data_IF_655028231291
#
_entry.id   IF_655028231291
#
_cell.length_a   1.000
_cell.length_b   1.000
_cell.length_c   1.000
_cell.angle_alpha   90.00
_cell.angle_beta   90.00
_cell.angle_gamma   90.00
#
_symmetry.space_group_name_H-M   'P 1'
#
loop_
_entity.id
_entity.type
_entity.pdbx_description
1 polymer ?
#
# COMPACT_ATOMS: atom_id res chain seq x y z
N UNK A 1 7.01 -4.21 -12.10
CA UNK A 1 7.55 -5.82 -12.44
C UNK A 1 8.65 -5.69 -11.64
N UNK A 2 9.63 -5.44 -10.78
CA UNK A 2 10.41 -5.54 -9.88
C UNK A 2 10.44 -5.45 -8.52
N UNK A 3 9.28 -4.81 -8.22
CA UNK A 3 8.97 -4.15 -6.69
C UNK A 3 9.26 -5.57 -5.77
N UNK A 4 9.76 -5.69 -4.55
CA UNK A 4 9.78 -6.37 -3.25
C UNK A 4 8.66 -5.75 -2.40
N UNK A 5 8.63 -4.84 -2.26
CA UNK A 5 7.35 -4.41 -1.83
C UNK A 5 6.23 -2.89 -2.09
N UNK A 6 4.83 -3.22 -1.79
CA UNK A 6 4.00 -2.26 -2.31
C UNK A 6 3.19 -1.56 -2.05
N UNK A 7 2.73 -0.29 -1.93
CA UNK A 7 1.05 0.01 -1.66
C UNK A 7 0.40 -0.55 -2.15
N UNK A 8 -1.10 -1.19 -1.61
CA UNK A 8 -2.23 -0.66 -2.08
C UNK A 8 -3.16 0.11 -1.60
N UNK A 9 -3.78 1.23 -2.19
CA UNK A 9 -4.23 2.31 -1.91
C UNK A 9 -5.37 2.99 -3.09
N UNK A 10 -6.15 3.60 -2.38
CA UNK A 10 -7.04 3.74 -2.60
C UNK A 10 -8.21 5.61 -2.85
N UNK A 11 -8.75 6.07 -3.48
CA UNK A 11 -9.46 6.82 -3.41
C UNK A 11 -8.19 8.33 -2.87
N UNK A 12 -8.52 9.17 -1.91
CA UNK A 12 -7.53 10.34 -1.80
C UNK A 12 -6.20 9.81 -1.03
N UNK A 13 -5.37 8.59 -1.08
CA UNK A 13 -4.40 8.21 -0.32
C UNK A 13 -3.72 7.74 -1.68
N UNK A 14 -4.41 7.51 -2.74
CA UNK A 14 -3.51 6.53 -3.68
C UNK A 14 -2.23 7.62 -4.35
N UNK A 15 -2.77 9.24 -4.32
CA UNK A 15 -2.02 9.90 -4.72
C UNK A 15 -1.19 10.27 -3.55
N UNK A 16 -0.98 10.41 -2.42
CA UNK A 16 0.43 10.49 -1.85
C UNK A 16 1.57 8.99 -1.99
N UNK A 17 0.32 7.83 -1.97
CA UNK A 17 1.26 6.74 -2.43
C UNK A 17 2.06 6.69 -3.78
N UNK A 18 1.75 7.14 -4.48
CA UNK A 18 2.35 7.65 -5.46
C UNK A 18 3.25 8.52 -5.37
N UNK A 19 3.49 9.70 -4.83
CA UNK A 19 4.91 10.53 -4.83
C UNK A 19 5.48 9.52 -3.72
N UNK A 20 5.15 8.81 -2.75
CA UNK A 20 6.25 8.00 -1.98
C UNK A 20 6.80 7.32 -2.49
N UNK A 21 5.95 6.68 -3.80
CA UNK A 21 7.04 5.76 -4.62
C UNK A 21 7.82 6.17 -5.68
N UNK A 22 7.38 7.28 -6.07
CA UNK A 22 8.45 8.17 -6.89
C UNK A 22 9.92 8.51 -6.43
N UNK A 23 9.62 8.58 -4.99
CA UNK A 23 10.59 8.87 -3.74
C UNK A 23 11.25 7.88 -3.18
N UNK A 24 10.91 6.58 -2.81
CA UNK A 24 12.09 5.37 -2.52
C UNK A 24 12.16 4.86 -4.18
N UNK A 25 11.71 5.27 -5.20
CA UNK A 25 12.16 4.48 -6.46
C UNK A 25 13.87 5.53 -6.87
N UNK A 26 13.27 6.68 -6.31
CA UNK A 26 15.00 7.60 -6.61
C UNK A 26 16.05 7.25 -5.43
N UNK A 27 15.84 6.85 -4.41
CA UNK A 27 16.22 6.22 -3.49
C UNK A 27 16.97 4.83 -3.93
N UNK A 28 16.73 4.15 -4.65
CA UNK A 28 17.13 2.86 -5.52
C UNK A 28 16.03 1.48 -4.52
N UNK A 29 15.09 1.86 -3.73
CA UNK A 29 14.33 0.68 -3.55
C UNK A 29 12.67 0.39 -4.29
N UNK A 30 12.67 -0.73 -4.19
CA UNK A 30 11.88 -1.24 -5.32
C UNK A 30 10.31 -1.10 -4.88
N UNK A 31 9.91 -0.21 -4.95
CA UNK A 31 8.65 -0.01 -4.48
C UNK A 31 7.40 0.04 -5.58
N UNK A 32 6.37 -0.53 -5.60
CA UNK A 32 5.08 -0.41 -6.24
C UNK A 32 3.74 0.01 -5.79
N UNK A 33 2.80 0.45 -6.56
CA UNK A 33 1.88 0.74 -6.32
C UNK A 33 0.48 0.07 -6.77
N UNK A 34 -0.25 -0.84 -6.21
CA UNK A 34 -1.60 -0.79 -6.76
C UNK A 34 -2.56 0.03 -6.28
N UNK A 35 -3.07 0.80 -7.46
CA UNK A 35 -4.81 1.48 -6.94
C UNK A 35 -5.36 0.98 -7.16
N UNK A 36 -6.78 0.60 -6.53
CA UNK A 36 -7.81 0.14 -6.60
C UNK A 36 -8.96 1.47 -6.87
N UNK A 37 -9.36 1.27 -8.07
CA UNK A 37 -10.47 2.70 -9.14
C UNK A 37 -11.27 2.04 -8.30
N UNK A 38 -11.87 0.05 -8.57
CA UNK A 38 -13.03 -0.16 -7.93
C UNK A 38 -12.64 -0.66 -6.76
N UNK A 39 -13.54 -0.49 -5.49
CA UNK A 39 -13.42 -1.33 -4.27
C UNK A 39 -14.22 -2.40 -3.90
N UNK A 40 -15.10 -2.44 -4.68
CA UNK A 40 -16.27 -3.13 -4.84
C UNK A 40 -17.05 -3.59 -6.13
N UNK A 41 -16.95 -4.69 -6.83
CA UNK A 41 -16.80 -6.23 -6.66
C UNK A 41 -14.67 -5.70 -6.33
N UNK A 42 -14.16 -6.79 -5.11
CA UNK A 42 -12.95 -6.36 -4.65
C UNK A 42 -11.76 -7.00 -5.87
N UNK A 43 -11.01 -6.76 -6.25
CA UNK A 43 -10.10 -7.64 -7.36
C UNK A 43 -9.36 -8.49 -6.25
N UNK A 44 -9.84 -9.41 -5.50
CA UNK A 44 -8.92 -10.58 -4.84
C UNK A 44 -7.76 -11.11 -5.75
N UNK A 45 -7.76 -11.62 -7.26
CA UNK A 45 -6.99 -12.21 -8.16
C UNK A 45 -5.91 -11.11 -8.24
N UNK A 46 -5.73 -10.06 -8.29
CA UNK A 46 -4.66 -9.04 -8.82
C UNK A 46 -4.25 -8.44 -7.38
N UNK A 47 -5.08 -8.81 -5.87
CA UNK A 47 -4.19 -8.10 -4.94
C UNK A 47 -3.62 -9.34 -4.62
N UNK A 48 -4.20 -11.18 -4.71
CA UNK A 48 -3.68 -11.96 -4.82
C UNK A 48 -2.30 -12.43 -5.10
N UNK A 49 -1.93 -12.02 -6.57
CA UNK A 49 -1.35 -12.05 -7.46
C UNK A 49 -0.36 -11.36 -6.93
N UNK A 50 -0.27 -10.00 -6.47
CA UNK A 50 0.52 -9.16 -5.97
C UNK A 50 0.81 -9.81 -4.76
N UNK A 51 0.69 -10.24 -3.38
CA UNK A 51 0.93 -10.53 -2.84
C UNK A 51 2.06 -11.89 -2.53
N UNK A 52 2.18 -12.72 -3.95
CA UNK A 52 2.58 -13.66 -3.86
C UNK A 52 4.12 -12.90 -5.01
N UNK A 53 4.33 -12.00 -5.19
CA UNK A 53 5.42 -11.60 -5.70
C UNK A 53 6.20 -10.60 -4.80
N UNK A 54 5.54 -10.07 -3.75
CA UNK A 54 6.26 -8.95 -3.22
C UNK A 54 6.21 -9.63 -1.84
N UNK A 55 7.52 -8.88 -0.67
CA UNK A 55 7.69 -9.35 0.75
C UNK A 55 6.32 -8.43 1.60
N UNK A 56 5.88 -7.29 1.08
CA UNK A 56 5.00 -6.84 2.10
C UNK A 56 4.16 -5.84 1.16
N UNK A 57 2.97 -5.71 1.82
CA UNK A 57 1.98 -4.97 1.07
C UNK A 57 1.51 -4.05 2.35
N UNK A 58 1.95 -2.21 2.01
CA UNK A 58 0.99 -1.23 2.98
C UNK A 58 0.05 -0.80 2.06
N UNK A 59 -0.95 -0.92 3.19
CA UNK A 59 -2.42 -0.14 3.07
C UNK A 59 -2.23 1.09 3.89
N UNK A 60 -2.51 2.29 2.86
CA UNK A 60 -2.53 3.39 3.41
C UNK A 60 -3.80 3.89 3.68
N UNK A 61 -4.63 4.22 4.70
CA UNK A 61 -6.28 4.45 4.69
C UNK A 61 -6.38 5.11 5.94
N UNK A 62 -7.65 6.35 5.29
CA UNK A 62 -8.04 7.33 6.30
C UNK A 62 -8.79 6.94 7.21
N UNK A 63 -9.13 5.96 7.61
CA UNK A 63 -10.08 4.89 8.61
C UNK A 63 -9.39 3.95 9.46
N UNK A 64 -9.88 3.23 9.83
CA UNK A 64 -9.94 1.79 10.85
C UNK A 64 -9.81 0.55 10.34
N UNK A 65 -9.16 0.60 8.98
CA UNK A 65 -8.65 -0.72 8.52
C UNK A 65 -9.84 -1.36 7.55
N UNK A 66 -11.04 -1.09 7.13
CA UNK A 66 -11.89 -1.45 6.23
C UNK A 66 -11.02 -1.96 5.20
N UNK A 67 -10.02 -1.57 4.35
CA UNK A 67 -9.19 -2.28 2.73
C UNK A 67 -8.38 -3.12 3.84
N UNK A 68 -7.07 -3.22 4.66
CA UNK A 68 -6.35 -3.80 5.10
C UNK A 68 -6.99 -5.17 5.56
N UNK A 69 -7.97 -5.10 6.17
CA UNK A 69 -8.49 -6.59 6.31
C UNK A 69 -8.99 -7.51 5.24
N UNK A 70 -9.62 -6.46 4.11
CA UNK A 70 -9.98 -7.21 2.99
C UNK A 70 -8.77 -8.11 2.28
N UNK A 71 -7.60 -6.82 2.39
CA UNK A 71 -6.28 -6.95 1.68
C UNK A 71 -5.82 -8.24 2.52
N UNK A 72 -5.56 -8.21 3.16
CA UNK A 72 -5.00 -9.63 4.25
C UNK A 72 -5.89 -10.65 3.84
N UNK A 73 -7.00 -10.89 4.00
CA UNK A 73 -7.66 -11.97 2.90
C UNK A 73 -7.31 -12.45 2.12
N UNK A 74 -6.88 -11.77 1.32
CA UNK A 74 -6.32 -12.46 -0.09
C UNK A 74 -4.83 -12.83 -0.53
N UNK A 75 -4.18 -11.69 0.35
CA UNK A 75 -2.55 -11.90 0.25
C UNK A 75 -2.11 -12.67 0.74
N UNK A 76 -1.15 -13.13 0.12
CA UNK A 76 0.17 -13.99 0.83
C UNK A 76 1.24 -13.55 0.96
N UNK A 77 1.33 -12.16 1.99
CA UNK A 77 2.83 -11.70 2.33
C UNK A 77 2.51 -10.61 3.33
N UNK A 78 3.10 -10.38 4.28
CA UNK A 78 3.32 -9.00 5.37
C UNK A 78 1.84 -7.87 4.37
N UNK A 79 0.91 -7.84 5.37
CA UNK A 79 0.13 -6.84 5.05
C UNK A 79 0.02 -5.64 6.31
N UNK A 80 0.31 -4.65 5.84
CA UNK A 80 1.04 -3.76 7.06
C UNK A 80 -0.14 -2.32 7.03
N UNK A 81 -0.61 -2.22 8.14
CA UNK A 81 -1.43 -1.44 7.79
C UNK A 81 -0.83 0.46 8.42
N UNK A 82 -1.46 1.21 7.64
CA UNK A 82 -1.18 2.88 7.78
C UNK A 82 -2.03 3.49 7.75
N UNK A 83 -2.56 3.27 8.66
CA UNK A 83 -4.49 3.81 9.43
C UNK A 83 -3.81 5.66 9.94
N UNK A 84 -4.68 6.52 9.41
CA UNK A 84 -4.48 8.27 9.74
C UNK A 84 -5.76 8.64 10.26
N UNK A 85 -6.32 8.80 11.51
CA UNK A 85 -8.12 9.47 11.39
C UNK A 85 -7.84 10.40 12.92
N UNK A 86 -7.14 11.72 11.89
CA UNK A 86 -7.05 12.88 12.44
C UNK A 86 -7.55 13.74 11.81
N UNK A 87 -8.09 13.54 10.73
CA UNK A 87 -9.21 14.98 10.15
C UNK A 87 -7.82 15.63 9.06
N UNK A 88 -6.45 14.68 9.59
CA UNK A 88 -5.35 15.60 8.40
C UNK A 88 -5.17 14.83 6.79
N UNK A 89 -4.46 15.09 6.23
CA UNK A 89 -4.15 14.46 4.98
C UNK A 89 -2.79 13.61 5.02
N UNK A 90 -2.88 12.36 4.66
CA UNK A 90 -1.83 11.11 5.14
C UNK A 90 -0.52 11.63 4.08
N UNK A 91 0.25 12.26 4.66
CA UNK A 91 1.48 12.96 3.92
C UNK A 91 2.05 12.13 2.81
N UNK A 92 2.77 12.15 1.99
CA UNK A 92 4.25 10.55 1.49
C UNK A 92 5.08 10.44 2.33
N UNK A 93 5.70 11.28 3.04
CA UNK A 93 6.64 11.24 4.17
C UNK A 93 6.02 10.06 5.57
N UNK A 94 4.88 10.29 5.81
CA UNK A 94 4.37 9.14 6.78
C UNK A 94 4.36 7.69 5.95
N UNK A 95 4.43 8.01 4.92
CA UNK A 95 4.06 6.16 3.98
C UNK A 95 5.71 5.95 3.47
N UNK A 96 6.56 6.75 3.59
CA UNK A 96 7.57 6.17 2.70
C UNK A 96 8.43 5.48 4.26
N UNK A 97 8.05 6.13 5.43
CA UNK A 97 8.15 5.60 6.63
C UNK A 97 7.95 4.48 7.07
N UNK A 98 6.48 3.92 6.67
CA UNK A 98 6.25 3.11 6.78
C UNK A 98 6.30 1.84 6.34
N UNK A 99 6.58 2.15 5.11
CA UNK A 99 7.17 1.48 3.92
C UNK A 99 8.79 0.76 3.91
N UNK A 100 9.21 2.01 4.93
CA UNK A 100 10.91 1.58 5.32
C UNK A 100 10.84 0.92 6.38
N UNK A 101 10.00 0.57 7.83
CA UNK A 101 9.32 -0.31 8.52
C UNK A 101 9.24 -1.11 8.11
N UNK A 102 8.06 -1.65 7.37
CA UNK A 102 8.04 -2.99 6.22
C UNK A 102 8.70 -3.80 6.04
N UNK A 103 9.92 -2.99 5.12
CA UNK A 103 11.07 -3.51 4.28
C UNK A 103 12.26 -4.15 5.63
N UNK A 104 12.22 -3.78 6.35
CA UNK A 104 13.03 -4.36 7.56
C UNK A 104 12.69 -5.88 8.31
#
# INVERSE_FOLDING_TARGET
>A
DDAEAAFVAYGFTARSALAAVEELRREGLKVGLLRLKTLWPFPATEVGRLGRQVRALVVPEMNLGQMVHVVASVARCAVVPCNQMDGTVIYPSVLIDAMRRALE
#
